data_IF_863325315863
#
_entry.id   IF_863325315863
#
_cell.length_a   1.000
_cell.length_b   1.000
_cell.length_c   1.000
_cell.angle_alpha   90.00
_cell.angle_beta   90.00
_cell.angle_gamma   90.00
#
_symmetry.space_group_name_H-M   'P 1'
#
loop_
_entity.id
_entity.type
_entity.pdbx_description
1 polymer ?
#
# COMPACT_ATOMS: atom_id res chain seq x y z
N UNK A 1 5.95 22.32 -9.85
CA UNK A 1 6.00 20.82 -10.29
C UNK A 1 6.89 20.40 -11.41
N UNK A 2 7.25 20.94 -12.21
CA UNK A 2 7.90 20.48 -13.66
C UNK A 2 9.11 20.29 -13.00
N UNK A 3 10.21 21.42 -12.71
CA UNK A 3 11.68 21.40 -12.07
C UNK A 3 12.09 20.19 -11.70
N UNK A 4 11.10 20.16 -10.63
CA UNK A 4 11.17 18.98 -9.62
C UNK A 4 11.47 17.37 -10.27
N UNK A 5 10.28 17.90 -11.29
CA UNK A 5 9.63 15.98 -12.34
C UNK A 5 11.36 15.60 -13.27
N UNK A 6 11.60 16.80 -13.85
CA UNK A 6 12.99 16.71 -14.39
C UNK A 6 14.15 16.24 -13.88
N UNK A 7 14.57 17.09 -12.30
CA UNK A 7 15.48 17.08 -11.59
C UNK A 7 15.47 15.58 -11.04
N UNK A 8 14.54 14.83 -11.13
CA UNK A 8 14.60 13.38 -10.49
C UNK A 8 14.91 12.48 -11.26
N UNK A 9 15.71 11.52 -11.14
CA UNK A 9 16.10 10.32 -12.11
C UNK A 9 14.30 9.49 -12.48
N UNK A 10 13.87 9.74 -11.79
CA UNK A 10 12.54 8.78 -12.17
C UNK A 10 11.76 9.76 -13.07
N UNK A 11 11.69 11.00 -12.68
CA UNK A 11 10.46 11.81 -13.67
C UNK A 11 11.55 12.05 -15.04
N UNK A 12 12.71 12.28 -14.99
CA UNK A 12 13.47 12.78 -16.53
C UNK A 12 12.76 11.45 -17.84
N UNK A 13 13.12 10.18 -17.14
CA UNK A 13 13.29 9.34 -18.06
C UNK A 13 11.63 9.46 -18.62
N UNK A 14 11.05 8.86 -19.75
CA UNK A 14 10.25 8.83 -20.69
C UNK A 14 9.40 7.39 -20.15
N UNK A 15 8.58 6.78 -19.82
CA UNK A 15 7.75 5.60 -19.56
C UNK A 15 7.82 4.70 -20.21
N UNK A 16 8.35 5.27 -21.37
CA UNK A 16 8.74 3.43 -22.50
C UNK A 16 10.45 3.76 -21.79
N UNK A 17 11.35 4.09 -21.52
CA UNK A 17 12.40 3.79 -20.75
C UNK A 17 12.42 3.53 -19.39
N UNK A 18 11.41 3.12 -19.18
CA UNK A 18 11.55 2.76 -17.43
C UNK A 18 11.46 1.34 -17.73
N UNK A 19 12.11 0.68 -16.30
CA UNK A 19 11.96 -0.34 -16.75
C UNK A 19 10.46 -1.54 -15.99
N UNK A 20 9.03 -0.96 -16.84
CA UNK A 20 7.65 -1.09 -16.41
C UNK A 20 7.50 -2.82 -17.15
N UNK A 21 7.19 -3.56 -15.77
CA UNK A 21 6.83 -5.16 -16.25
C UNK A 21 5.82 -4.89 -17.21
N UNK A 22 6.17 -5.99 -18.37
CA UNK A 22 5.43 -6.15 -19.45
C UNK A 22 3.56 -5.97 -19.61
N UNK A 23 3.48 -7.18 -18.23
CA UNK A 23 2.29 -7.37 -18.28
C UNK A 23 1.33 -6.11 -17.77
N UNK A 24 2.21 -5.20 -17.02
CA UNK A 24 1.59 -4.09 -16.62
C UNK A 24 1.23 -3.13 -17.69
N UNK A 25 2.00 -3.08 -18.72
CA UNK A 25 1.57 -2.30 -20.04
C UNK A 25 0.57 -3.04 -20.68
N UNK A 26 0.66 -4.27 -20.83
CA UNK A 26 -0.34 -5.46 -21.02
C UNK A 26 -1.65 -5.21 -20.82
N UNK A 27 -2.08 -4.93 -19.49
CA UNK A 27 -3.17 -4.84 -18.98
C UNK A 27 -4.13 -3.70 -19.46
N UNK A 28 -5.46 -4.34 -19.93
CA UNK A 28 -6.61 -3.51 -20.56
C UNK A 28 -7.64 -3.63 -19.49
N UNK A 29 -7.92 -4.52 -18.68
CA UNK A 29 -8.83 -4.29 -17.46
C UNK A 29 -8.07 -4.43 -15.85
N UNK A 30 -8.78 -3.52 -15.43
CA UNK A 30 -8.38 -3.41 -14.07
C UNK A 30 -9.60 -3.76 -12.98
N UNK A 31 -10.12 -4.76 -12.79
CA UNK A 31 -11.09 -5.29 -11.78
C UNK A 31 -10.51 -4.73 -9.94
N UNK A 32 -11.50 -4.64 -9.42
CA UNK A 32 -11.15 -4.05 -7.66
C UNK A 32 -12.09 -5.30 -6.98
N UNK A 33 -10.92 -6.15 -6.48
CA UNK A 33 -12.07 -7.26 -5.47
C UNK A 33 -11.81 -6.87 -4.06
N UNK A 34 -12.81 -7.19 -3.16
CA UNK A 34 -13.05 -6.47 -1.65
C UNK A 34 -13.55 -7.80 -1.01
N UNK A 35 -12.35 -8.56 -0.01
CA UNK A 35 -12.65 -9.33 0.87
C UNK A 35 -12.12 -10.84 0.35
N UNK A 36 -12.39 -11.67 1.02
CA UNK A 36 -12.03 -12.57 0.90
C UNK A 36 -12.67 -14.08 1.24
N UNK A 37 -13.57 -14.59 0.43
CA UNK A 37 -14.77 -15.46 0.49
C UNK A 37 -15.28 -16.00 -1.18
N UNK A 38 -16.31 -17.04 -0.73
CA UNK A 38 -16.75 -17.80 -2.20
C UNK A 38 -16.88 -16.86 -3.28
N UNK A 39 -18.24 -15.67 -2.55
CA UNK A 39 -18.60 -14.30 -3.17
C UNK A 39 -17.48 -13.82 -4.55
N UNK A 40 -16.49 -13.50 -3.46
CA UNK A 40 -15.24 -12.63 -4.04
C UNK A 40 -14.74 -13.80 -5.23
N UNK A 41 -14.30 -14.54 -5.08
CA UNK A 41 -13.74 -15.56 -5.38
C UNK A 41 -14.26 -16.03 -6.97
N UNK A 42 -16.09 -16.33 -6.89
CA UNK A 42 -16.78 -16.60 -8.02
C UNK A 42 -16.96 -15.16 -8.90
N UNK A 43 -16.85 -14.18 -8.32
CA UNK A 43 -17.07 -12.74 -9.01
C UNK A 43 -15.75 -12.28 -9.59
N UNK A 44 -14.12 -12.58 -9.27
CA UNK A 44 -13.35 -12.59 -9.70
C UNK A 44 -13.09 -13.47 -11.43
N UNK A 45 -13.34 -14.95 -10.92
CA UNK A 45 -13.04 -15.81 -11.79
C UNK A 45 -14.23 -15.30 -13.19
N UNK A 46 -15.59 -15.01 -12.69
CA UNK A 46 -16.33 -14.20 -14.00
C UNK A 46 -15.76 -13.12 -14.38
N UNK A 47 -15.30 -12.62 -14.24
CA UNK A 47 -14.58 -11.33 -14.60
C UNK A 47 -13.54 -11.38 -15.72
N UNK A 48 -12.50 -12.38 -15.01
CA UNK A 48 -11.44 -13.13 -15.83
C UNK A 48 -12.16 -13.67 -16.98
N UNK A 49 -13.19 -14.42 -16.79
CA UNK A 49 -13.53 -15.21 -17.96
C UNK A 49 -14.12 -14.34 -18.76
N UNK A 50 -14.83 -12.96 -18.55
CA UNK A 50 -15.64 -12.06 -19.49
C UNK A 50 -13.92 -10.97 -20.35
N UNK A 51 -13.46 -10.85 -19.39
CA UNK A 51 -12.05 -10.23 -20.07
C UNK A 51 -10.86 -10.39 -20.42
N UNK A 52 -10.40 -12.07 -20.12
CA UNK A 52 -9.28 -12.49 -20.12
C UNK A 52 -8.10 -12.42 -19.38
N UNK A 53 -7.21 -12.47 -19.69
CA UNK A 53 -5.45 -12.68 -18.78
C UNK A 53 -5.38 -11.65 -19.20
N UNK A 54 -5.43 -10.33 -19.75
CA UNK A 54 -4.91 -8.66 -19.72
C UNK A 54 -5.73 -8.37 -18.64
N UNK A 55 -6.07 -9.53 -17.62
CA UNK A 55 -6.91 -8.95 -16.19
C UNK A 55 -5.91 -8.60 -15.15
N UNK A 56 -6.33 -7.08 -14.23
CA UNK A 56 -5.51 -7.52 -13.04
C UNK A 56 -6.48 -7.11 -12.21
N UNK A 57 -5.88 -7.53 -11.20
CA UNK A 57 -6.63 -7.79 -9.60
C UNK A 57 -6.56 -6.67 -8.78
N UNK A 58 -7.11 -5.63 -8.16
CA UNK A 58 -6.34 -4.71 -7.23
C UNK A 58 -7.61 -5.10 -5.93
N UNK A 59 -6.38 -5.80 -5.03
CA UNK A 59 -7.41 -6.80 -4.15
C UNK A 59 -7.29 -5.83 -2.54
N UNK A 60 -8.70 -5.21 -2.42
CA UNK A 60 -8.67 -4.76 -0.86
C UNK A 60 -9.57 -5.87 0.41
N UNK A 61 -8.81 -5.33 1.76
CA UNK A 61 -9.48 -6.30 2.67
C UNK A 61 -8.85 -8.03 2.82
N UNK A 62 -8.02 -7.88 2.38
CA UNK A 62 -7.59 -9.48 2.16
C UNK A 62 -6.73 -9.68 3.62
N UNK A 63 -6.50 -8.63 4.31
CA UNK A 63 -5.59 -9.23 5.80
C UNK A 63 -6.69 -9.57 6.70
N UNK A 64 -6.55 -10.04 8.06
CA UNK A 64 -6.85 -10.68 8.93
C UNK A 64 -7.47 -9.66 9.75
N UNK A 65 -6.85 -8.24 9.94
CA UNK A 65 -7.69 -6.91 10.79
C UNK A 65 -8.92 -6.34 10.09
N UNK A 66 -9.48 -5.94 10.87
CA UNK A 66 -10.42 -4.88 10.48
C UNK A 66 -10.32 -3.92 9.48
N UNK A 67 -10.68 -3.33 8.24
CA UNK A 67 -9.90 -2.09 7.45
C UNK A 67 -10.22 -0.92 8.31
N UNK A 68 -9.30 -0.15 7.72
CA UNK A 68 -7.76 1.32 8.57
C UNK A 68 -7.97 0.92 9.55
N UNK A 69 -7.54 -0.81 10.19
CA UNK A 69 -6.75 -0.73 11.68
C UNK A 69 -5.33 -1.37 11.75
N UNK A 70 -5.17 -1.35 12.94
CA UNK A 70 -3.96 -2.30 12.71
C UNK A 70 -2.65 -2.13 11.99
N UNK A 71 -2.55 -0.68 11.19
CA UNK A 71 -1.86 -0.62 9.85
C UNK A 71 -0.24 -0.16 10.89
N UNK A 72 0.59 -1.03 10.10
CA UNK A 72 0.89 -1.89 8.73
C UNK A 72 0.58 -3.30 9.03
N UNK A 73 0.34 -3.42 10.03
CA UNK A 73 0.33 -4.95 10.40
C UNK A 73 -0.61 -5.80 9.95
N UNK A 74 -0.43 -6.04 8.42
CA UNK A 74 -1.30 -6.57 7.65
C UNK A 74 -1.43 -7.83 7.55
N UNK A 75 -0.36 -8.69 8.59
CA UNK A 75 -0.96 -9.82 8.46
C UNK A 75 -1.34 -10.76 9.85
N UNK A 76 -1.69 -12.05 10.10
CA UNK A 76 -1.98 -12.83 8.41
C UNK A 76 -3.00 -12.60 7.83
N UNK A 77 -2.66 -12.70 6.47
CA UNK A 77 -4.21 -12.63 5.46
C UNK A 77 -4.99 -14.02 6.19
N UNK A 78 -6.20 -13.01 5.23
CA UNK A 78 -7.40 -14.01 5.42
C UNK A 78 -7.36 -15.32 4.82
N UNK A 79 -7.52 -16.49 5.37
CA UNK A 79 -7.77 -17.63 4.70
C UNK A 79 -8.21 -18.11 3.67
N UNK A 80 -7.65 -18.93 2.71
CA UNK A 80 -7.75 -18.81 1.10
C UNK A 80 -7.43 -17.96 0.58
N UNK A 81 -6.74 -16.54 1.02
CA UNK A 81 -6.10 -15.70 0.48
C UNK A 81 -4.92 -15.76 -0.74
N UNK A 82 -4.33 -16.62 -0.14
CA UNK A 82 -3.01 -17.25 -1.14
C UNK A 82 -3.32 -18.32 -2.28
N UNK A 83 -4.31 -19.00 -1.88
CA UNK A 83 -5.00 -19.79 -3.07
C UNK A 83 -5.78 -19.00 -4.07
N UNK A 84 -6.67 -18.25 -3.61
CA UNK A 84 -7.41 -17.44 -4.11
C UNK A 84 -6.24 -16.38 -5.31
N UNK A 85 -5.33 -15.96 -5.07
CA UNK A 85 -4.36 -15.80 -5.62
C UNK A 85 -3.55 -16.50 -6.65
N UNK A 86 -3.50 -17.77 -6.32
CA UNK A 86 -3.00 -19.16 -6.95
C UNK A 86 -3.71 -19.23 -7.98
N UNK A 87 -4.96 -19.04 -8.16
CA UNK A 87 -5.91 -19.39 -8.95
C UNK A 87 -5.87 -18.15 -9.94
N UNK A 88 -5.90 -16.91 -9.77
CA UNK A 88 -5.89 -15.77 -10.61
C UNK A 88 -4.50 -16.07 -11.56
N UNK A 89 -3.15 -16.06 -10.91
CA UNK A 89 -2.01 -16.84 -11.60
C UNK A 89 -2.17 -17.41 -12.24
N UNK A 90 -2.73 -18.62 -12.05
CA UNK A 90 -2.55 -19.65 -12.71
C UNK A 90 -3.47 -19.79 -14.19
N UNK A 91 -4.24 -18.41 -14.24
CA UNK A 91 -5.65 -17.64 -15.39
C UNK A 91 -4.40 -17.16 -16.25
N UNK A 92 -2.78 -16.86 -15.99
CA UNK A 92 -1.96 -15.82 -16.63
C UNK A 92 -2.58 -14.15 -16.12
N UNK A 93 -3.47 -14.31 -15.06
CA UNK A 93 -3.76 -13.16 -14.67
C UNK A 93 -3.12 -12.36 -13.73
N UNK A 94 -2.87 -11.47 -13.21
CA UNK A 94 -1.99 -10.52 -11.99
C UNK A 94 -2.66 -10.13 -11.18
N UNK A 95 -2.28 -10.26 -10.06
CA UNK A 95 -2.91 -9.98 -8.75
C UNK A 95 -2.01 -8.08 -7.93
N UNK A 96 -2.67 -7.48 -7.35
CA UNK A 96 -2.36 -6.30 -6.44
C UNK A 96 -2.86 -5.96 -5.27
N UNK A 97 -2.17 -7.13 -4.24
CA UNK A 97 -3.61 -6.50 -3.19
C UNK A 97 -2.60 -4.88 -2.43
N UNK A 98 -3.84 -4.42 -2.03
CA UNK A 98 -4.09 -2.75 -1.51
C UNK A 98 -2.85 -2.85 -0.03
N UNK A 99 -2.35 -1.66 0.08
CA UNK A 99 -1.71 -1.41 1.25
C UNK A 99 -1.78 0.28 1.51
N UNK A 100 -1.89 0.52 2.88
CA UNK A 100 -1.86 1.95 3.12
C UNK A 100 -0.06 2.16 3.59
N UNK A 101 0.37 3.27 2.59
CA UNK A 101 1.84 3.74 2.61
C UNK A 101 1.86 4.26 3.69
N UNK A 102 1.01 5.50 4.57
CA UNK A 102 1.20 6.67 5.18
C UNK A 102 0.69 6.46 6.69
N UNK A 103 -0.50 5.37 7.19
CA UNK A 103 -1.09 5.15 8.29
C UNK A 103 -0.26 4.68 9.26
N UNK A 104 0.26 4.48 10.42
CA UNK A 104 0.45 3.76 11.55
C UNK A 104 -1.12 4.08 12.63
N UNK A 105 -1.30 2.82 12.68
CA UNK A 105 -2.47 2.74 13.97
C UNK A 105 -1.44 1.93 15.62
N UNK A 106 -1.84 3.33 16.13
CA UNK A 106 -1.41 3.59 17.96
C UNK A 106 -1.43 2.00 18.34
N UNK A 107 -2.24 1.30 18.10
CA UNK A 107 -2.73 0.42 18.38
C UNK A 107 -2.22 -0.82 17.97
N UNK A 108 -1.27 -0.98 17.03
CA UNK A 108 -0.77 -2.14 16.37
C UNK A 108 0.50 -2.54 17.21
N UNK A 109 0.55 -3.82 17.11
CA UNK A 109 1.57 -4.45 18.20
C UNK A 109 3.50 -3.71 17.61
N UNK A 110 3.72 -3.51 15.91
CA UNK A 110 4.39 -2.61 15.80
C UNK A 110 4.84 -1.22 16.19
N UNK A 111 3.70 -0.49 16.23
CA UNK A 111 3.62 0.85 16.71
C UNK A 111 4.54 1.20 17.92
N UNK A 112 3.80 0.14 19.25
CA UNK A 112 4.50 0.59 20.35
C UNK A 112 6.21 -0.62 20.26
N UNK A 113 6.98 -1.79 19.89
CA UNK A 113 7.61 -2.41 19.24
C UNK A 113 8.51 -1.78 18.73
N UNK A 114 8.53 -0.87 17.73
CA UNK A 114 9.26 -0.20 17.10
C UNK A 114 9.31 1.47 17.00
N UNK A 115 8.62 2.17 18.42
CA UNK A 115 8.75 3.15 18.57
C UNK A 115 8.50 3.91 17.59
N UNK A 116 6.86 3.62 16.98
CA UNK A 116 6.58 4.21 15.93
C UNK A 116 6.41 5.95 16.08
N UNK A 117 5.76 6.18 17.27
CA UNK A 117 6.11 8.13 17.31
C UNK A 117 7.08 8.25 16.94
N UNK A 118 8.47 8.16 16.64
CA UNK A 118 9.58 8.27 16.12
C UNK A 118 9.17 8.28 14.78
N UNK A 119 8.83 7.96 13.71
CA UNK A 119 8.33 8.23 12.65
C UNK A 119 7.57 8.86 11.72
N UNK A 120 6.51 9.63 12.89
CA UNK A 120 5.35 9.74 12.80
C UNK A 120 5.58 11.25 12.57
N UNK A 121 4.67 11.89 11.58
CA UNK A 121 4.62 14.03 11.81
C UNK A 121 4.13 14.41 12.85
N UNK A 122 4.62 15.25 13.18
CA UNK A 122 4.07 16.20 14.01
C UNK A 122 3.66 17.81 13.73
N UNK A 123 3.03 18.32 14.39
CA UNK A 123 2.52 19.55 14.40
C UNK A 123 3.53 20.62 14.57
N UNK A 124 3.11 22.08 14.38
CA UNK A 124 4.10 22.92 15.44
C UNK A 124 4.11 22.71 16.34
N UNK A 125 3.09 22.69 17.03
CA UNK A 125 3.27 22.16 18.40
C UNK A 125 3.67 21.51 19.61
N UNK A 126 4.11 20.23 18.37
CA UNK A 126 5.44 18.78 18.57
C UNK A 126 4.33 18.11 18.98
N UNK A 127 2.77 17.99 18.71
CA UNK A 127 1.97 17.11 18.73
C UNK A 127 1.69 16.14 17.52
N UNK A 128 1.78 14.93 17.54
CA UNK A 128 1.49 13.81 16.47
C UNK A 128 0.20 14.68 15.35
N UNK A 129 0.72 14.48 14.02
CA UNK A 129 0.12 14.22 13.01
C UNK A 129 -1.14 13.19 12.78
N UNK A 130 -2.20 13.21 13.08
CA UNK A 130 -2.81 12.70 13.37
C UNK A 130 -4.12 12.17 11.72
N UNK A 131 -4.94 11.07 11.42
CA UNK A 131 -5.79 11.28 10.55
C UNK A 131 -7.25 9.87 11.43
N UNK A 132 -8.36 10.27 10.97
CA UNK A 132 -9.31 9.31 11.43
C UNK A 132 -10.62 9.63 10.39
N UNK A 133 -10.20 7.81 10.07
CA UNK A 133 -11.80 7.32 9.68
C UNK A 133 -13.01 7.19 9.92
N UNK A 134 -13.74 7.93 8.74
CA UNK A 134 -15.48 7.42 9.84
C UNK A 134 -15.88 5.91 9.92
N UNK A 135 -14.76 4.99 8.75
CA UNK A 135 -15.45 3.86 9.10
C UNK A 135 -14.87 3.15 10.53
N UNK A 136 -13.47 3.18 10.35
CA UNK A 136 -12.79 2.30 11.48
C UNK A 136 -13.10 3.34 13.00
N UNK A 137 -12.77 4.68 12.81
CA UNK A 137 -12.88 5.44 14.29
C UNK A 137 -11.51 5.30 14.97
N UNK A 138 -10.75 4.92 14.27
CA UNK A 138 -9.39 4.51 14.64
C UNK A 138 -8.23 5.98 14.48
N UNK A 139 -7.76 6.76 15.36
CA UNK A 139 -6.98 7.97 15.73
C UNK A 139 -5.28 6.96 15.26
N UNK A 140 -5.25 7.05 13.37
CA UNK A 140 -3.92 6.48 13.23
C UNK A 140 -3.07 7.89 13.21
N UNK A 141 -1.79 7.73 12.95
CA UNK A 141 -0.67 8.26 13.28
C UNK A 141 -0.23 8.62 11.87
N UNK A 142 0.13 9.68 11.35
CA UNK A 142 0.81 9.82 9.93
C UNK A 142 1.93 9.56 10.24
N UNK A 143 2.88 8.94 9.31
CA UNK A 143 3.54 8.71 8.72
C UNK A 143 4.56 9.72 8.22
N UNK A 144 6.20 10.06 8.66
CA UNK A 144 6.99 10.40 7.42
C UNK A 144 7.55 9.95 6.54
N UNK A 145 7.10 9.65 5.17
CA UNK A 145 7.77 9.56 3.99
C UNK A 145 9.33 9.37 3.70
N UNK A 146 10.02 10.16 4.21
CA UNK A 146 11.44 10.44 4.40
C UNK A 146 12.05 9.69 5.65
N UNK A 147 10.99 9.34 6.69
CA UNK A 147 11.51 8.44 7.63
C UNK A 147 12.36 6.99 7.55
N UNK A 148 13.42 6.94 8.02
CA UNK A 148 14.13 5.40 7.29
C UNK A 148 13.52 4.50 8.08
N UNK A 149 12.96 4.64 9.23
CA UNK A 149 12.17 3.52 9.76
C UNK A 149 10.69 3.20 9.37
N UNK A 150 10.29 4.03 8.69
CA UNK A 150 8.99 3.70 8.17
C UNK A 150 9.51 3.52 6.52
N UNK A 151 10.22 3.66 5.93
CA UNK A 151 10.76 3.01 4.72
C UNK A 151 11.15 1.77 4.96
N UNK A 152 11.65 1.66 6.13
CA UNK A 152 12.28 -0.27 6.33
C UNK A 152 11.04 -1.10 6.66
N UNK A 153 9.89 -0.10 7.40
CA UNK A 153 8.68 -1.25 7.29
C UNK A 153 7.84 -1.43 5.91
N UNK A 154 7.78 -0.37 5.22
CA UNK A 154 6.97 -0.69 4.38
C UNK A 154 7.95 -1.70 3.14
N UNK A 155 8.89 -1.68 2.83
CA UNK A 155 9.81 -2.30 2.07
C UNK A 155 9.80 -3.56 2.66
N UNK A 156 9.93 -4.34 4.22
CA UNK A 156 9.83 -5.74 4.53
C UNK A 156 8.94 -6.18 4.13
N UNK A 157 7.55 -5.26 4.51
CA UNK A 157 5.67 -5.85 4.47
C UNK A 157 5.77 -6.15 2.83
N UNK A 158 6.53 -5.18 1.60
CA UNK A 158 5.88 -5.60 0.52
C UNK A 158 6.99 -6.72 -0.25
N UNK A 159 8.09 -6.84 0.26
CA UNK A 159 8.87 -8.15 0.42
C UNK A 159 7.88 -9.22 1.14
N UNK A 160 7.64 -9.17 2.19
CA UNK A 160 6.99 -10.49 2.74
C UNK A 160 5.18 -10.60 2.01
N UNK A 161 4.80 -9.63 1.37
CA UNK A 161 3.66 -10.02 0.34
C UNK A 161 4.31 -10.66 -0.66
N UNK A 162 4.76 -10.12 -1.50
CA UNK A 162 5.30 -11.36 -2.67
C UNK A 162 6.03 -12.45 -2.05
N UNK A 163 6.86 -12.75 -1.07
CA UNK A 163 7.47 -14.09 -0.31
C UNK A 163 6.14 -14.87 0.07
N UNK A 164 5.11 -14.42 0.51
CA UNK A 164 4.51 -15.48 0.78
C UNK A 164 2.91 -15.55 -0.10
N UNK A 165 2.63 -14.61 -0.28
CA UNK A 165 1.30 -14.36 -1.66
C UNK A 165 1.45 -14.70 -3.21
N UNK A 166 3.01 -14.50 -3.62
CA UNK A 166 3.46 -14.37 -4.70
C UNK A 166 2.57 -13.25 -5.70
N UNK A 167 2.30 -12.24 -4.83
CA UNK A 167 1.69 -11.45 -6.27
C UNK A 167 2.65 -10.63 -7.20
N UNK A 168 1.99 -10.30 -8.18
CA UNK A 168 3.06 -9.88 -9.06
C UNK A 168 3.50 -8.17 -8.85
N UNK A 169 2.86 -7.74 -7.69
CA UNK A 169 2.96 -6.32 -7.40
C UNK A 169 2.20 -5.98 -5.47
N UNK A 170 2.32 -4.37 -5.39
CA UNK A 170 1.30 -4.24 -4.22
C UNK A 170 1.04 -2.82 -4.58
N UNK A 171 -0.11 -2.80 -4.30
CA UNK A 171 -0.90 -0.95 -4.19
C UNK A 171 -0.45 -0.40 -2.87
N UNK A 172 0.39 0.78 -3.20
CA UNK A 172 1.00 1.32 -2.22
C UNK A 172 -0.17 2.89 -2.08
N UNK A 173 -1.22 2.95 -0.96
CA UNK A 173 -2.01 3.87 -1.28
C UNK A 173 -1.30 5.26 -0.39
N UNK A 174 -1.76 6.23 -0.66
CA UNK A 174 -1.66 7.68 0.40
C UNK A 174 0.22 7.84 0.44
N UNK A 175 1.04 7.13 -0.02
CA UNK A 175 2.71 7.85 0.08
C UNK A 175 2.95 8.75 -0.42
N UNK A 176 2.14 9.31 -1.59
CA UNK A 176 2.35 10.72 -1.80
C UNK A 176 1.09 11.65 -1.57
N UNK A 177 0.03 11.63 -0.66
CA UNK A 177 -1.03 12.29 -1.25
C UNK A 177 -1.22 13.25 0.07
N UNK A 178 -0.20 13.84 1.05
CA UNK A 178 0.12 14.40 1.84
C UNK A 178 0.14 15.76 0.99
N UNK A 179 -0.76 17.31 1.19
CA UNK A 179 -0.95 18.75 0.76
C UNK A 179 0.51 19.23 1.28
N UNK A 180 1.32 19.75 0.10
CA UNK A 180 1.94 20.59 0.01
C UNK A 180 1.79 21.72 1.36
N UNK A 181 2.52 21.57 2.30
CA UNK A 181 2.47 23.20 3.19
C UNK A 181 1.77 22.96 4.69
N UNK A 182 1.72 21.31 4.82
CA UNK A 182 1.99 21.01 6.16
C UNK A 182 3.22 20.91 6.79
N UNK A 183 3.78 22.06 7.38
CA UNK A 183 5.49 21.82 7.81
C UNK A 183 5.34 20.31 8.74
N UNK A 184 6.17 19.91 8.27
CA UNK A 184 6.03 18.08 9.04
C UNK A 184 7.96 18.63 9.69
N UNK A 185 7.54 18.36 10.79
CA UNK A 185 9.30 18.10 11.76
C UNK A 185 8.82 16.98 11.93
N UNK A 186 10.01 16.05 11.49
CA UNK A 186 10.04 14.72 12.34
C UNK A 186 11.07 15.13 13.35
N UNK A 187 11.10 14.27 14.42
CA UNK A 187 11.37 14.56 15.58
C UNK A 187 12.97 13.91 15.22
N UNK A 188 13.99 13.90 14.84
CA UNK A 188 14.87 13.86 13.93
C UNK A 188 15.06 15.42 13.13
N UNK A 189 15.69 16.40 13.84
CA UNK A 189 15.73 17.99 13.11
C UNK A 189 16.07 17.96 11.35
N UNK A 190 14.91 16.98 10.76
CA UNK A 190 15.27 17.81 8.99
C UNK A 190 14.00 18.12 8.70
N UNK A 191 14.60 19.22 8.35
CA UNK A 191 13.53 20.06 7.76
C UNK A 191 13.30 19.74 6.56
N UNK A 192 12.16 19.31 6.31
CA UNK A 192 11.90 18.96 5.08
C UNK A 192 11.52 20.30 4.01
N UNK A 193 12.78 20.31 2.99
CA UNK A 193 12.51 21.89 2.24
C UNK A 193 11.45 21.09 1.18
#
# INVERSE_FOLDING_TARGET
YRPFTFTTEWGSKPLVSRNIPQWLLDTDTWIRAKGVNDTVRTAVNKAIDLYGKNTFVHWYFWHHHPYDTHYPDYFPAKTDFAEMIAEVRERGCHTVPYINGRLWDPASDSYAALNGASASCRKPDGTLYTEIYPTSKVLNSVTCPASKLWQGIITDLVIKIQKELKTNGVYIDQIAAAAPGAEVTTGTNLTAI
#
